data_IF_204504954333
#
_entry.id   IF_204504954333
#
_cell.length_a   1.000
_cell.length_b   1.000
_cell.length_c   1.000
_cell.angle_alpha   90.00
_cell.angle_beta   90.00
_cell.angle_gamma   90.00
#
_symmetry.space_group_name_H-M   'P 1'
#
loop_
_entity.id
_entity.type
_entity.pdbx_description
1 polymer ?
#
# COMPACT_ATOMS: atom_id res chain seq x y z
N UNK A 1 -34.65 7.97 -4.82
CA UNK A 1 -34.97 6.69 -5.88
C UNK A 1 -33.93 5.91 -6.30
N UNK A 2 -34.36 4.33 -6.59
CA UNK A 2 -33.07 3.70 -6.70
C UNK A 2 -32.12 4.09 -8.18
N UNK A 3 -32.46 4.42 -9.18
CA UNK A 3 -31.82 5.37 -10.17
C UNK A 3 -30.56 6.47 -10.00
N UNK A 4 -31.19 7.09 -8.76
CA UNK A 4 -30.23 8.26 -8.47
C UNK A 4 -29.39 7.74 -7.59
N UNK A 5 -29.51 6.22 -6.78
CA UNK A 5 -28.08 5.88 -6.02
C UNK A 5 -27.15 4.76 -7.27
N UNK A 6 -27.87 4.22 -8.05
CA UNK A 6 -26.99 3.75 -9.27
C UNK A 6 -26.26 4.81 -9.79
N UNK A 7 -26.61 6.13 -10.15
CA UNK A 7 -25.72 7.15 -10.71
C UNK A 7 -25.02 7.67 -9.57
N UNK A 8 -24.76 8.01 -8.41
CA UNK A 8 -23.92 8.13 -7.39
C UNK A 8 -23.16 7.03 -7.57
N UNK A 9 -23.10 5.73 -7.42
CA UNK A 9 -22.41 4.46 -7.53
C UNK A 9 -21.20 4.63 -8.60
N UNK A 10 -22.12 4.74 -9.49
CA UNK A 10 -21.28 5.13 -11.06
C UNK A 10 -20.18 6.31 -11.20
N UNK A 11 -20.52 7.26 -10.69
CA UNK A 11 -19.70 8.86 -10.37
C UNK A 11 -18.83 8.25 -9.43
N UNK A 12 -19.09 7.89 -8.34
CA UNK A 12 -18.07 7.19 -7.65
C UNK A 12 -16.80 6.50 -7.60
N UNK A 13 -17.65 5.35 -8.52
CA UNK A 13 -16.71 4.05 -9.02
C UNK A 13 -15.82 5.20 -9.75
N UNK A 14 -16.30 6.12 -10.82
CA UNK A 14 -15.06 6.56 -12.08
C UNK A 14 -14.32 7.33 -11.07
N UNK A 15 -14.42 8.13 -10.10
CA UNK A 15 -13.68 9.31 -9.28
C UNK A 15 -12.64 8.37 -8.83
N UNK A 16 -13.00 7.05 -8.18
CA UNK A 16 -11.97 6.11 -7.83
C UNK A 16 -10.92 5.39 -8.70
N UNK A 17 -11.39 5.44 -10.00
CA UNK A 17 -10.49 4.55 -10.58
C UNK A 17 -9.80 6.03 -11.69
N UNK A 18 -10.09 7.06 -11.70
CA UNK A 18 -9.27 7.85 -11.60
C UNK A 18 -7.84 8.45 -11.00
N UNK A 19 -8.48 8.22 -9.47
CA UNK A 19 -7.13 8.52 -8.75
C UNK A 19 -6.44 7.56 -8.42
N UNK A 20 -7.08 6.13 -9.29
CA UNK A 20 -5.48 4.71 -9.04
C UNK A 20 -5.27 5.10 -10.57
N UNK A 21 -5.38 5.58 -11.54
CA UNK A 21 -5.06 5.30 -12.71
C UNK A 21 -5.36 4.65 -13.87
N UNK A 22 -6.63 4.17 -13.51
CA UNK A 22 -7.69 2.94 -14.56
C UNK A 22 -9.02 3.56 -14.76
N UNK A 23 -9.13 5.18 -15.23
CA UNK A 23 -10.65 5.39 -15.71
C UNK A 23 -10.42 4.76 -16.80
N UNK A 24 -9.72 4.67 -18.01
CA UNK A 24 -9.66 4.42 -19.16
C UNK A 24 -9.91 2.78 -19.20
N UNK A 25 -10.05 2.12 -18.15
CA UNK A 25 -9.93 0.78 -17.93
C UNK A 25 -11.31 0.00 -17.24
N UNK A 26 -12.31 0.90 -17.00
CA UNK A 26 -13.11 0.75 -16.49
C UNK A 26 -14.31 -0.71 -16.87
N UNK A 27 -14.63 -0.84 -17.92
CA UNK A 27 -15.04 -1.72 -18.58
C UNK A 27 -14.64 -2.69 -18.93
N UNK A 28 -13.04 -3.16 -18.39
CA UNK A 28 -12.19 -4.10 -18.44
C UNK A 28 -12.55 -4.97 -17.54
N UNK A 29 -12.69 -6.21 -18.33
CA UNK A 29 -12.12 -7.50 -17.24
C UNK A 29 -11.57 -8.05 -16.37
N UNK A 30 -11.18 -8.31 -15.15
CA UNK A 30 -10.06 -8.83 -14.34
C UNK A 30 -9.08 -9.36 -14.87
N UNK A 31 -9.44 -10.50 -15.93
CA UNK A 31 -8.56 -11.09 -17.22
C UNK A 31 -7.50 -10.30 -18.34
N UNK A 32 -8.19 -9.06 -18.41
CA UNK A 32 -7.86 -8.56 -19.29
C UNK A 32 -6.38 -7.18 -18.75
N UNK A 33 -6.06 -7.07 -17.34
CA UNK A 33 -5.73 -6.16 -16.33
C UNK A 33 -4.33 -7.30 -15.91
N UNK A 34 -3.34 -6.16 -15.90
CA UNK A 34 -1.83 -6.73 -15.39
C UNK A 34 -2.22 -7.05 -13.50
N UNK A 35 -1.51 -7.95 -13.48
CA UNK A 35 -1.17 -7.93 -11.52
C UNK A 35 -1.24 -6.63 -10.78
N UNK A 36 -0.35 -5.45 -11.31
CA UNK A 36 -0.34 -4.51 -10.67
C UNK A 36 -1.54 -3.37 -11.19
N UNK A 37 -2.71 -3.49 -11.87
CA UNK A 37 -3.60 -2.92 -12.38
C UNK A 37 -5.02 -3.50 -11.44
N UNK A 38 -5.14 -5.21 -11.07
CA UNK A 38 -5.79 -5.77 -10.46
C UNK A 38 -5.47 -5.42 -8.93
N UNK A 39 -4.34 -4.84 -8.68
CA UNK A 39 -3.68 -4.64 -7.40
C UNK A 39 -4.61 -3.10 -6.97
N UNK A 40 -4.36 -2.19 -8.23
CA UNK A 40 -4.96 -0.74 -8.39
C UNK A 40 -6.67 -0.91 -8.18
N UNK A 41 -6.92 -1.89 -8.62
CA UNK A 41 -8.64 -2.21 -8.54
C UNK A 41 -9.13 -2.39 -7.05
N UNK A 42 -8.11 -3.19 -6.99
CA UNK A 42 -8.62 -3.75 -5.05
C UNK A 42 -8.41 -2.48 -4.42
N UNK A 43 -7.32 -1.29 -4.73
CA UNK A 43 -7.12 -0.55 -3.75
C UNK A 43 -8.33 0.61 -3.80
N UNK A 44 -8.79 0.80 -5.02
CA UNK A 44 -10.44 1.34 -5.21
C UNK A 44 -11.26 0.95 -4.81
N UNK A 45 -11.41 -0.38 -4.57
CA UNK A 45 -12.79 -1.12 -4.09
C UNK A 45 -12.64 -1.24 -2.67
N UNK A 46 -11.29 -0.81 -1.55
CA UNK A 46 -11.25 -0.71 -0.37
C UNK A 46 -11.86 0.86 -0.20
N UNK A 47 -11.46 1.83 -0.93
CA UNK A 47 -11.97 3.50 -0.84
C UNK A 47 -13.22 3.62 -1.12
N UNK A 48 -13.91 2.24 -1.91
CA UNK A 48 -15.16 2.86 -2.14
C UNK A 48 -16.04 2.94 -0.93
N UNK A 49 -15.34 1.90 0.01
CA UNK A 49 -16.21 1.93 1.67
C UNK A 49 -15.68 2.82 2.37
N UNK A 50 -14.89 4.14 2.37
CA UNK A 50 -14.57 5.29 2.63
C UNK A 50 -14.07 4.57 4.46
N UNK A 51 -13.19 3.81 4.49
CA UNK A 51 -12.34 2.88 5.84
C UNK A 51 -12.12 4.12 6.69
N UNK A 52 -12.28 4.17 7.68
CA UNK A 52 -11.04 5.09 9.18
C UNK A 52 -9.86 4.82 8.68
N UNK A 53 -9.88 3.50 8.34
CA UNK A 53 -8.03 3.01 8.34
C UNK A 53 -7.82 2.11 7.56
N UNK A 54 -7.21 2.24 6.61
CA UNK A 54 -6.53 1.09 5.82
C UNK A 54 -5.50 0.67 6.11
N UNK A 55 -5.65 -1.05 5.51
CA UNK A 55 -4.78 -2.22 6.44
C UNK A 55 -4.31 -2.93 4.48
N UNK A 56 -2.74 -2.57 4.69
CA UNK A 56 -2.09 -3.41 3.40
C UNK A 56 -1.11 -4.50 3.82
N UNK A 57 -1.70 -5.52 3.33
CA UNK A 57 -0.63 -6.49 3.57
C UNK A 57 0.18 -6.97 2.34
N UNK A 58 1.22 -7.00 2.61
CA UNK A 58 2.57 -7.05 1.11
C UNK A 58 1.61 -6.63 0.29
N UNK A 59 1.66 -5.32 -0.59
CA UNK A 59 0.85 -5.13 -1.23
C UNK A 59 1.19 -4.72 -2.84
N UNK A 60 2.81 -5.09 -2.69
CA UNK A 60 3.86 -5.12 -3.76
C UNK A 60 4.60 -6.60 -3.74
N UNK A 61 4.28 -7.45 -2.84
CA UNK A 61 4.84 -9.08 -3.04
C UNK A 61 4.82 -9.61 -4.33
N UNK A 62 3.51 -9.43 -4.91
CA UNK A 62 2.95 -10.43 -6.30
C UNK A 62 3.46 -9.37 -7.31
N UNK A 63 4.02 -8.79 -7.21
CA UNK A 63 3.95 -7.72 -8.53
C UNK A 63 5.36 -7.70 -8.97
N UNK A 64 5.86 -8.04 -10.39
CA UNK A 64 6.68 -7.22 -10.77
C UNK A 64 7.22 -5.91 -10.31
N UNK A 65 8.88 -5.83 -10.42
CA UNK A 65 9.25 -4.34 -9.76
C UNK A 65 8.68 -3.13 -10.94
N UNK A 66 8.52 -3.55 -11.97
CA UNK A 66 8.42 -2.38 -12.82
C UNK A 66 6.84 -1.71 -12.59
N UNK A 67 5.78 -2.81 -11.88
CA UNK A 67 4.47 -2.45 -11.69
C UNK A 67 4.19 -2.07 -10.39
N UNK A 68 5.33 -2.44 -9.03
CA UNK A 68 5.18 -1.56 -8.04
C UNK A 68 5.36 -0.51 -7.68
N UNK A 69 6.51 -0.05 -8.43
CA UNK A 69 6.27 1.52 -8.17
C UNK A 69 5.15 2.31 -8.99
N UNK A 70 4.16 2.16 -9.19
CA UNK A 70 2.59 2.50 -9.69
C UNK A 70 1.66 1.64 -8.51
N UNK A 71 2.14 0.95 -8.04
CA UNK A 71 1.12 0.93 -6.83
C UNK A 71 1.49 1.88 -5.81
N UNK A 72 2.86 1.54 -5.56
CA UNK A 72 3.68 2.27 -4.68
C UNK A 72 2.94 4.03 -4.36
N UNK A 73 3.20 4.36 -5.28
CA UNK A 73 2.67 6.01 -6.25
C UNK A 73 1.23 6.46 -5.82
N UNK A 74 0.46 4.92 -5.54
CA UNK A 74 -1.17 5.22 -5.44
C UNK A 74 -1.39 5.03 -3.86
N UNK A 75 -0.68 4.51 -3.26
CA UNK A 75 -0.28 4.41 -1.97
C UNK A 75 -0.01 5.37 -0.97
N UNK A 76 0.66 6.29 -1.63
CA UNK A 76 1.78 7.77 -1.37
C UNK A 76 0.30 8.61 -1.48
N UNK A 77 -0.57 8.76 -2.30
CA UNK A 77 -1.31 9.73 -2.85
C UNK A 77 -2.79 9.59 -1.94
N UNK A 78 -2.91 8.30 -1.18
CA UNK A 78 -3.00 8.40 -0.23
C UNK A 78 -3.43 8.69 1.55
N UNK A 79 -2.29 9.04 1.55
CA UNK A 79 -2.13 9.75 3.01
C UNK A 79 -2.99 11.26 3.06
N UNK A 80 -2.61 10.77 4.46
CA UNK A 80 -4.04 11.89 5.09
C UNK A 80 -4.90 10.96 5.37
N UNK A 81 -4.81 9.48 5.83
CA UNK A 81 -5.83 8.58 6.46
C UNK A 81 -5.26 7.68 7.26
N UNK A 82 -5.45 7.32 8.24
CA UNK A 82 -4.60 5.85 9.16
C UNK A 82 -4.70 4.82 8.15
N UNK A 83 -2.94 4.10 7.82
CA UNK A 83 -2.82 3.48 7.16
C UNK A 83 -1.91 2.72 7.81
N UNK A 84 -2.32 0.84 8.01
CA UNK A 84 -1.42 0.02 8.45
C UNK A 84 -0.76 -0.61 7.17
N UNK A 85 0.71 -0.47 7.13
CA UNK A 85 1.24 -1.41 6.06
C UNK A 85 1.97 -2.77 6.99
N UNK A 86 1.82 -3.77 6.57
CA UNK A 86 2.91 -4.73 6.38
C UNK A 86 3.78 -4.92 4.95
N UNK A 87 5.16 -4.80 5.47
CA UNK A 87 5.91 -5.03 4.05
C UNK A 87 7.20 -5.09 4.54
N UNK A 88 8.20 -6.04 3.08
CA UNK A 88 9.28 -6.09 3.77
C UNK A 88 10.34 -5.55 3.01
N UNK A 89 9.47 -4.12 2.47
CA UNK A 89 10.27 -3.76 1.42
C UNK A 89 10.74 -1.94 2.44
N UNK A 90 11.91 -2.40 2.61
CA UNK A 90 12.36 -1.01 3.66
C UNK A 90 12.28 0.19 3.09
N UNK A 91 12.74 0.13 2.16
CA UNK A 91 12.76 1.65 1.06
C UNK A 91 11.49 2.15 1.01
N UNK A 92 10.41 1.39 0.70
CA UNK A 92 8.49 1.85 0.96
C UNK A 92 8.45 2.18 1.78
N UNK A 93 8.64 1.63 3.28
CA UNK A 93 8.57 1.69 4.39
C UNK A 93 9.02 3.43 5.18
N UNK A 94 10.32 3.43 4.59
CA UNK A 94 10.63 4.47 4.90
C UNK A 94 10.44 6.20 4.45
N UNK A 95 9.85 5.80 2.87
CA UNK A 95 9.30 6.89 2.18
C UNK A 95 7.88 6.77 2.58
N UNK A 96 7.02 6.08 3.09
CA UNK A 96 5.86 6.20 3.01
C UNK A 96 5.08 6.26 4.91
N UNK A 97 5.89 5.68 5.18
CA UNK A 97 5.40 5.44 7.22
C UNK A 97 5.62 6.58 8.32
N UNK A 98 4.80 7.34 9.02
CA UNK A 98 5.43 8.23 9.82
C UNK A 98 5.92 7.65 11.04
N UNK A 99 5.85 5.93 11.22
CA UNK A 99 6.07 5.44 12.57
C UNK A 99 6.11 3.60 11.92
N UNK A 100 7.39 3.35 12.40
CA UNK A 100 7.58 1.82 12.18
C UNK A 100 7.76 0.67 13.34
N UNK A 101 7.35 -0.16 13.10
CA UNK A 101 6.98 -1.09 14.02
C UNK A 101 7.91 -2.46 13.53
N UNK A 102 9.29 -2.73 14.23
CA UNK A 102 9.91 -3.66 13.94
C UNK A 102 9.61 -5.22 15.09
N UNK A 103 9.09 -6.35 13.83
CA UNK A 103 8.77 -7.37 14.79
C UNK A 103 9.81 -8.26 14.96
N UNK A 104 9.88 -9.21 15.56
CA UNK A 104 10.73 -10.72 15.02
C UNK A 104 10.03 -11.49 16.30
N UNK A 105 10.20 -13.16 15.81
CA UNK A 105 9.52 -13.71 17.02
C UNK A 105 8.82 -13.47 17.80
N UNK A 106 7.55 -13.20 16.65
CA UNK A 106 6.01 -12.40 17.21
C UNK A 106 6.01 -11.53 18.42
N UNK A 107 7.13 -10.92 18.55
CA UNK A 107 7.18 -9.90 19.43
C UNK A 107 7.58 -8.61 18.85
N UNK A 108 7.93 -7.49 19.40
CA UNK A 108 7.85 -6.06 18.95
C UNK A 108 9.50 -6.01 19.57
N UNK A 109 10.23 -6.00 18.59
CA UNK A 109 11.58 -5.60 18.87
C UNK A 109 12.24 -4.28 18.94
N UNK A 110 11.56 -3.16 18.07
CA UNK A 110 12.23 -2.31 17.57
C UNK A 110 10.86 -1.01 17.43
N UNK A 111 10.52 -0.15 17.75
CA UNK A 111 9.26 0.70 17.23
C UNK A 111 9.92 2.20 17.54
N UNK A 112 9.26 3.49 16.30
CA UNK A 112 9.93 4.08 16.11
C UNK A 112 9.21 5.26 15.31
N UNK A 113 10.21 6.37 14.76
CA UNK A 113 10.25 7.20 13.58
C UNK A 113 11.24 6.27 12.80
N UNK A 114 10.92 6.22 11.52
CA UNK A 114 11.39 5.33 10.35
C UNK A 114 12.86 6.07 10.64
N UNK A 115 13.59 7.23 10.86
CA UNK A 115 15.19 7.28 10.83
C UNK A 115 15.80 7.18 12.28
N UNK A 116 15.16 7.25 13.34
CA UNK A 116 15.52 6.39 14.54
C UNK A 116 15.60 4.71 14.59
N UNK A 117 14.84 3.75 14.13
CA UNK A 117 14.74 2.53 13.16
C UNK A 117 15.45 1.94 12.42
N UNK A 118 15.62 2.84 11.23
CA UNK A 118 16.43 1.97 9.96
C UNK A 118 17.79 3.05 10.02
N UNK A 119 17.92 4.17 10.71
CA UNK A 119 19.21 4.46 10.56
C UNK A 119 20.02 4.49 11.57
N UNK A 120 19.38 4.56 13.05
CA UNK A 120 20.50 3.88 14.25
C UNK A 120 19.28 3.04 15.21
N UNK A 121 19.60 1.63 14.48
CA UNK A 121 18.46 0.73 15.03
C UNK A 121 19.19 0.32 16.57
N UNK A 122 18.46 -0.36 17.69
CA UNK A 122 18.90 -0.37 18.86
C UNK A 122 18.93 -1.84 19.13
N UNK A 123 17.58 -2.54 18.11
CA UNK A 123 17.96 -4.09 18.72
C UNK A 123 19.15 -4.68 17.78
N UNK A 124 19.43 -5.84 17.98
CA UNK A 124 20.25 -6.69 17.40
C UNK A 124 20.11 -7.52 15.95
N UNK A 125 18.41 -7.85 16.36
CA UNK A 125 17.54 -8.13 15.24
C UNK A 125 17.40 -7.62 14.38
N UNK A 126 16.84 -6.32 14.64
CA UNK A 126 16.92 -5.19 13.65
C UNK A 126 18.18 -4.97 12.47
N UNK A 127 19.39 -4.53 13.32
CA UNK A 127 20.88 -5.00 13.17
C UNK A 127 20.73 -5.87 11.96
N UNK A 128 20.99 -7.25 12.17
CA UNK A 128 20.87 -8.27 11.18
C UNK A 128 20.38 -8.33 10.42
N UNK A 129 18.51 -8.09 10.80
CA UNK A 129 17.67 -7.87 9.54
C UNK A 129 18.35 -7.16 8.19
N UNK A 130 18.27 -5.72 8.45
CA UNK A 130 18.86 -4.51 7.56
C UNK A 130 20.08 -5.22 7.36
N UNK A 131 21.30 -5.74 7.77
CA UNK A 131 22.81 -5.87 6.97
C UNK A 131 22.56 -7.17 6.08
N UNK A 132 20.96 -8.36 6.79
CA UNK A 132 21.01 -8.68 5.65
C UNK A 132 20.07 -8.88 4.34
N UNK A 133 19.88 -7.05 4.40
CA UNK A 133 19.61 -6.49 2.75
C UNK A 133 20.03 -5.69 2.15
N UNK A 134 20.94 -5.38 3.21
CA UNK A 134 22.42 -4.85 2.05
C UNK A 134 23.13 -5.12 0.97
N UNK A 135 23.12 -6.67 1.85
CA UNK A 135 24.18 -7.74 0.92
C UNK A 135 23.54 -8.12 -0.25
N UNK A 136 22.08 -8.31 -0.32
CA UNK A 136 21.40 -8.59 -1.50
C UNK A 136 20.89 -7.45 -2.17
#
# INVERSE_FOLDING_TARGET
CYRSLLERNRIRAGELLERVGLAEKRESYPFELSGGQQQRVAIARALALEPAVLCFDEPTSALDPELTGEVLKVIRSLKGRTMIVVTHEMEFAREVADYVLFMADGVVEEEGTPEAVFGSPKSEKMRAFLKKREEN
#
